data_IF_012078395513
#
_entry.id   IF_012078395513
#
_cell.length_a   1.000
_cell.length_b   1.000
_cell.length_c   1.000
_cell.angle_alpha   90.00
_cell.angle_beta   90.00
_cell.angle_gamma   90.00
#
_symmetry.space_group_name_H-M   'P 1'
#
loop_
_entity.id
_entity.type
_entity.pdbx_description
1 polymer ?
#
# COMPACT_ATOMS: atom_id res chain seq x y z
N UNK A 1 -38.44 -47.95 10.25
CA UNK A 1 -38.08 -46.86 9.31
C UNK A 1 -38.38 -45.46 9.08
N UNK A 2 -37.05 -44.73 8.64
CA UNK A 2 -37.05 -42.82 8.46
C UNK A 2 -35.99 -43.06 7.50
N UNK A 3 -36.34 -42.54 6.31
CA UNK A 3 -35.82 -41.51 5.20
C UNK A 3 -34.85 -41.14 5.67
N UNK A 4 -33.73 -41.41 4.69
CA UNK A 4 -32.48 -40.68 3.84
C UNK A 4 -33.16 -39.04 3.57
N UNK A 5 -32.39 -38.36 3.71
CA UNK A 5 -31.92 -36.76 3.16
C UNK A 5 -30.39 -37.14 2.45
N UNK A 6 -30.69 -36.80 1.18
CA UNK A 6 -29.77 -36.16 0.23
C UNK A 6 -29.12 -35.17 0.71
N UNK A 7 -27.90 -34.30 0.72
CA UNK A 7 -27.65 -33.44 -0.20
C UNK A 7 -26.52 -33.62 -0.60
N UNK A 8 -27.24 -33.12 -2.00
CA UNK A 8 -26.42 -32.65 -2.96
C UNK A 8 -25.30 -31.47 -2.85
N UNK A 9 -24.06 -31.60 -2.99
CA UNK A 9 -23.22 -30.60 -3.07
C UNK A 9 -22.19 -30.80 -4.57
N UNK A 10 -22.77 -30.04 -5.70
CA UNK A 10 -22.31 -30.08 -7.15
C UNK A 10 -21.01 -29.04 -6.98
N UNK A 11 -19.75 -29.09 -7.08
CA UNK A 11 -18.31 -28.85 -6.49
C UNK A 11 -17.25 -29.00 -7.39
N UNK A 12 -17.36 -28.72 -8.58
CA UNK A 12 -16.75 -29.09 -9.42
C UNK A 12 -15.07 -29.29 -8.84
N UNK A 13 -14.60 -31.04 -9.08
CA UNK A 13 -13.64 -31.02 -8.45
C UNK A 13 -12.93 -31.85 -9.61
N UNK A 14 -11.91 -31.07 -9.99
CA UNK A 14 -10.96 -31.46 -11.42
C UNK A 14 -10.02 -31.92 -10.25
N UNK A 15 -10.10 -32.68 -9.70
CA UNK A 15 -9.17 -34.07 -9.30
C UNK A 15 -8.85 -34.92 -10.02
N UNK A 16 -7.72 -35.22 -10.28
CA UNK A 16 -7.22 -36.56 -11.01
C UNK A 16 -7.58 -37.53 -10.33
N UNK A 17 -7.95 -38.66 -11.28
CA UNK A 17 -8.52 -39.49 -10.41
C UNK A 17 -7.37 -40.74 -9.22
N UNK A 18 -7.14 -40.93 -8.12
CA UNK A 18 -6.62 -41.29 -7.33
C UNK A 18 -6.20 -42.60 -8.14
N UNK A 19 -5.26 -42.68 -8.50
CA UNK A 19 -4.83 -44.62 -9.20
C UNK A 19 -4.43 -44.78 -8.01
N UNK A 20 -4.83 -46.07 -7.97
CA UNK A 20 -4.72 -46.63 -6.64
C UNK A 20 -3.50 -47.27 -7.01
N UNK A 21 -2.55 -47.66 -5.82
CA UNK A 21 -1.26 -47.79 -6.52
C UNK A 21 -1.29 -49.07 -5.82
N UNK A 22 -1.46 -50.24 -6.43
CA UNK A 22 -1.00 -51.78 -6.32
C UNK A 22 0.63 -52.02 -6.24
N UNK A 23 0.73 -52.36 -4.77
CA UNK A 23 2.11 -52.64 -4.50
C UNK A 23 2.98 -54.31 -4.69
N UNK A 24 3.44 -54.85 -5.26
CA UNK A 24 4.12 -55.98 -5.49
C UNK A 24 4.02 -56.98 -4.06
N UNK A 25 3.94 -58.28 -4.35
CA UNK A 25 3.49 -58.94 -3.30
C UNK A 25 4.53 -58.90 -2.71
N UNK A 26 5.21 -58.97 -1.26
CA UNK A 26 6.46 -59.33 -1.04
C UNK A 26 6.78 -60.76 -0.32
N UNK A 27 7.23 -61.88 -0.61
CA UNK A 27 7.26 -63.55 -0.51
C UNK A 27 8.00 -62.99 0.96
N UNK A 28 7.42 -63.87 1.96
CA UNK A 28 7.93 -64.41 2.85
C UNK A 28 8.56 -65.85 2.72
N UNK A 29 10.14 -66.09 3.04
CA UNK A 29 10.67 -67.34 2.95
C UNK A 29 9.81 -68.13 4.15
N UNK A 30 10.83 -69.66 3.70
CA UNK A 30 10.55 -70.66 5.02
C UNK A 30 10.88 -69.94 6.75
N UNK A 31 10.02 -70.59 7.58
CA UNK A 31 10.12 -69.87 8.67
C UNK A 31 10.46 -71.06 9.58
N UNK A 32 11.43 -71.25 10.71
CA UNK A 32 12.09 -71.96 11.78
C UNK A 32 11.90 -71.60 12.96
N UNK A 33 11.58 -70.22 13.56
CA UNK A 33 10.86 -69.81 14.74
C UNK A 33 10.44 -69.07 15.03
N UNK A 34 9.40 -68.54 16.35
CA UNK A 34 8.80 -67.53 16.28
C UNK A 34 9.35 -66.05 15.71
N UNK A 35 10.92 -65.66 16.87
CA UNK A 35 11.65 -65.08 16.68
C UNK A 35 11.75 -65.06 15.57
N UNK A 36 11.91 -65.57 14.31
CA UNK A 36 12.02 -65.05 12.93
C UNK A 36 11.39 -64.71 12.32
N UNK A 37 9.76 -64.92 12.51
CA UNK A 37 8.76 -65.14 12.12
C UNK A 37 8.64 -62.95 12.33
N UNK A 38 8.83 -63.03 13.43
CA UNK A 38 8.42 -61.58 14.17
C UNK A 38 9.55 -60.40 13.53
N UNK A 39 10.68 -60.89 13.29
CA UNK A 39 12.05 -60.20 12.53
C UNK A 39 11.43 -59.99 11.11
N UNK A 40 10.96 -61.11 10.19
CA UNK A 40 10.30 -60.93 9.14
C UNK A 40 9.04 -59.94 8.85
N UNK A 41 8.11 -60.37 9.56
CA UNK A 41 7.16 -59.28 9.63
C UNK A 41 7.60 -58.03 10.02
N UNK A 42 8.46 -57.19 11.30
CA UNK A 42 8.98 -56.15 11.20
C UNK A 42 9.39 -56.02 9.80
N UNK A 43 10.29 -56.45 9.21
CA UNK A 43 11.07 -56.07 7.89
C UNK A 43 10.36 -55.64 6.88
N UNK A 44 9.16 -56.47 6.39
CA UNK A 44 7.63 -56.41 5.97
C UNK A 44 7.07 -54.95 5.88
N UNK A 45 6.99 -54.69 7.10
CA UNK A 45 6.10 -53.55 7.74
C UNK A 45 6.95 -52.61 7.68
N UNK A 46 8.50 -52.06 7.73
CA UNK A 46 9.07 -51.31 7.26
C UNK A 46 9.37 -51.16 5.74
N UNK A 47 9.51 -52.09 4.96
CA UNK A 47 9.25 -51.89 3.39
C UNK A 47 8.10 -51.26 2.90
N UNK A 48 6.57 -51.64 3.92
CA UNK A 48 5.45 -50.85 3.88
C UNK A 48 5.66 -49.79 3.69
N UNK A 49 6.27 -49.60 5.08
CA UNK A 49 5.88 -48.05 5.23
C UNK A 49 6.85 -47.36 4.27
N UNK A 50 8.42 -47.61 3.61
CA UNK A 50 8.95 -46.86 3.16
C UNK A 50 8.31 -46.43 1.35
N UNK A 51 7.79 -47.63 1.00
CA UNK A 51 7.16 -47.51 -0.15
C UNK A 51 5.79 -46.11 0.24
N UNK A 52 5.35 -46.30 1.39
CA UNK A 52 4.22 -45.06 1.54
C UNK A 52 4.22 -43.77 1.70
N UNK A 53 5.90 -43.78 2.07
CA UNK A 53 6.67 -42.29 2.42
C UNK A 53 6.86 -41.95 0.93
N UNK A 54 7.73 -42.53 0.58
CA UNK A 54 8.24 -42.72 -1.15
C UNK A 54 6.90 -41.90 -1.97
N UNK A 55 5.76 -42.52 -1.43
CA UNK A 55 4.69 -42.11 -2.37
C UNK A 55 4.75 -40.62 -2.46
N UNK A 56 4.32 -40.65 -0.91
CA UNK A 56 4.12 -39.53 -0.03
C UNK A 56 4.81 -38.23 -0.52
N UNK A 57 6.28 -38.78 -0.69
CA UNK A 57 7.33 -37.44 -1.14
C UNK A 57 7.05 -37.08 -2.72
N UNK A 58 6.64 -38.36 -3.40
CA UNK A 58 6.26 -37.95 -4.55
C UNK A 58 5.10 -37.00 -5.02
N UNK A 59 4.01 -37.17 -4.50
CA UNK A 59 2.94 -36.51 -4.13
C UNK A 59 2.97 -35.01 -3.85
N UNK A 60 4.13 -34.97 -2.44
CA UNK A 60 4.54 -33.68 -2.25
C UNK A 60 5.40 -32.84 -3.53
N UNK A 61 6.43 -33.61 -3.73
CA UNK A 61 6.71 -33.14 -4.98
C UNK A 61 6.04 -32.21 -6.03
N UNK A 62 5.18 -32.74 -6.04
CA UNK A 62 4.17 -32.80 -7.38
C UNK A 62 3.31 -31.37 -7.19
N UNK A 63 2.66 -31.47 -5.62
CA UNK A 63 1.77 -30.72 -5.03
C UNK A 63 3.09 -28.99 -4.98
N UNK A 64 4.31 -29.64 -4.45
CA UNK A 64 5.07 -28.10 -4.32
C UNK A 64 5.36 -27.44 -5.78
N UNK A 65 5.65 -28.39 -6.91
CA UNK A 65 6.15 -27.61 -8.20
C UNK A 65 4.41 -27.02 -8.37
N UNK A 66 3.01 -27.67 -8.39
CA UNK A 66 2.24 -26.81 -8.66
C UNK A 66 1.56 -25.56 -8.41
N UNK A 67 2.53 -25.39 -6.78
CA UNK A 67 1.89 -24.11 -6.47
C UNK A 67 3.53 -23.33 -6.64
N UNK A 68 4.30 -23.65 -7.04
CA UNK A 68 5.59 -23.10 -7.28
C UNK A 68 5.10 -22.51 -9.33
N UNK A 69 4.03 -22.70 -9.55
CA UNK A 69 3.57 -22.60 -11.16
C UNK A 69 2.57 -21.68 -10.90
N UNK A 70 1.86 -22.04 -9.76
CA UNK A 70 0.16 -21.15 -9.75
C UNK A 70 1.32 -19.73 -8.69
N UNK A 71 2.66 -19.85 -8.49
CA UNK A 71 2.51 -18.13 -8.18
C UNK A 71 3.09 -18.15 -8.55
N UNK A 72 4.18 -18.17 -9.48
CA UNK A 72 4.92 -17.65 -10.72
C UNK A 72 3.83 -17.48 -11.83
N UNK A 73 2.44 -17.69 -11.88
CA UNK A 73 1.64 -17.44 -12.79
C UNK A 73 0.84 -16.21 -12.04
N UNK A 74 0.43 -16.21 -10.82
CA UNK A 74 0.05 -14.82 -10.13
C UNK A 74 0.79 -13.56 -9.83
N UNK A 75 2.38 -14.11 -9.40
CA UNK A 75 2.74 -12.76 -10.15
C UNK A 75 2.68 -11.94 -11.75
N UNK A 76 3.03 -12.58 -12.54
CA UNK A 76 1.88 -11.85 -14.13
C UNK A 76 0.93 -11.76 -14.12
N UNK A 77 -0.08 -12.28 -13.81
CA UNK A 77 -1.34 -11.50 -13.46
C UNK A 77 -1.17 -9.93 -12.48
N UNK A 78 -0.68 -10.45 -11.55
CA UNK A 78 -0.61 -8.86 -10.76
C UNK A 78 0.33 -7.90 -11.28
N UNK A 79 1.24 -8.23 -12.23
CA UNK A 79 2.14 -6.98 -12.50
C UNK A 79 0.93 -6.74 -14.51
N UNK A 80 -0.11 -7.24 -14.96
CA UNK A 80 -0.73 -7.01 -15.75
C UNK A 80 -1.71 -6.08 -15.43
N UNK A 81 -2.36 -6.27 -14.18
CA UNK A 81 -3.72 -5.85 -13.28
C UNK A 81 -2.85 -4.43 -12.83
N UNK A 82 -1.56 -4.50 -12.25
CA UNK A 82 -0.90 -2.70 -12.37
C UNK A 82 -1.11 -2.41 -13.33
N UNK A 83 -0.70 -2.75 -14.49
CA UNK A 83 -0.34 -1.62 -16.04
C UNK A 83 -2.37 -1.22 -16.20
N UNK A 84 -2.99 -2.11 -16.35
CA UNK A 84 -4.34 -2.01 -16.73
C UNK A 84 -4.44 -0.75 -15.27
N UNK A 85 -4.77 -0.68 -14.26
CA UNK A 85 -4.82 -0.12 -13.17
C UNK A 85 -4.28 1.68 -13.53
N UNK A 86 -2.98 1.69 -13.86
CA UNK A 86 -2.10 2.79 -14.28
C UNK A 86 -3.14 3.63 -15.53
N UNK A 87 -3.47 3.02 -16.69
CA UNK A 87 -4.20 3.53 -17.90
C UNK A 87 -4.95 3.89 -17.25
N UNK A 88 -6.38 3.25 -16.57
CA UNK A 88 -7.55 3.38 -15.69
C UNK A 88 -7.39 4.76 -15.34
N UNK A 89 -6.31 5.12 -14.41
CA UNK A 89 -6.69 5.90 -13.80
C UNK A 89 -5.66 7.51 -14.09
N UNK A 90 -5.36 6.53 -15.23
CA UNK A 90 -4.49 7.92 -16.32
C UNK A 90 -5.80 8.75 -17.08
N UNK A 91 -6.87 7.87 -17.26
CA UNK A 91 -8.02 8.05 -18.45
C UNK A 91 -8.87 8.92 -17.21
N UNK A 92 -9.16 8.62 -16.62
CA UNK A 92 -10.00 9.38 -15.18
C UNK A 92 -9.64 10.81 -15.59
N UNK A 93 -8.34 10.91 -14.87
CA UNK A 93 -7.42 12.03 -14.58
C UNK A 93 -7.87 12.95 -16.34
N UNK A 94 -7.17 12.18 -17.51
CA UNK A 94 -7.36 12.95 -18.81
C UNK A 94 -8.98 13.88 -18.87
N UNK A 95 -9.72 12.60 -18.72
CA UNK A 95 -11.88 13.07 -18.76
C UNK A 95 -11.89 14.47 -17.70
N UNK A 96 -11.10 14.57 -16.50
CA UNK A 96 -11.43 15.37 -15.58
C UNK A 96 -10.72 16.90 -15.94
N UNK A 97 -9.24 16.29 -16.46
CA UNK A 97 -8.90 18.05 -17.30
C UNK A 97 -9.55 18.42 -18.70
N UNK A 98 -10.33 17.40 -19.46
CA UNK A 98 -11.44 17.86 -20.05
C UNK A 98 -12.56 18.96 -20.11
N UNK A 99 -12.97 18.08 -18.44
CA UNK A 99 -14.28 18.85 -18.23
C UNK A 99 -14.06 20.09 -17.44
N UNK A 100 -12.78 20.01 -17.03
CA UNK A 100 -12.65 21.42 -16.28
C UNK A 100 -12.13 22.67 -17.16
N UNK A 101 -11.72 22.25 -18.34
CA UNK A 101 -11.61 22.65 -19.33
C UNK A 101 -12.93 23.65 -20.57
N UNK A 102 -13.50 22.65 -20.46
CA UNK A 102 -14.97 22.28 -21.83
C UNK A 102 -16.20 23.24 -20.41
N UNK A 103 -16.30 22.70 -19.06
CA UNK A 103 -17.47 22.57 -18.47
C UNK A 103 -16.94 24.19 -17.26
N UNK A 104 -16.10 24.90 -17.54
CA UNK A 104 -15.52 25.75 -16.42
C UNK A 104 -16.61 26.00 -15.79
N UNK A 105 -17.79 26.48 -16.71
CA UNK A 105 -18.89 27.77 -16.21
C UNK A 105 -19.84 26.77 -15.65
N UNK A 106 -19.78 25.61 -15.72
CA UNK A 106 -20.38 25.12 -14.72
C UNK A 106 -19.99 23.97 -13.68
N UNK A 107 -18.92 23.15 -13.56
CA UNK A 107 -18.17 23.00 -12.59
C UNK A 107 -18.11 23.18 -11.57
N UNK A 108 -19.19 21.97 -10.75
CA UNK A 108 -19.54 22.31 -9.17
C UNK A 108 -17.96 21.47 -8.68
N UNK A 109 -17.02 22.89 -7.38
CA UNK A 109 -15.67 22.14 -7.23
C UNK A 109 -15.53 21.24 -6.68
N UNK A 110 -16.91 20.54 -5.77
CA UNK A 110 -16.88 19.67 -4.28
C UNK A 110 -16.63 18.62 -5.06
N UNK A 111 -17.13 17.64 -6.71
CA UNK A 111 -17.22 16.41 -7.03
C UNK A 111 -15.57 16.39 -7.21
N UNK A 112 -14.96 17.22 -7.73
CA UNK A 112 -13.68 17.18 -8.10
C UNK A 112 -12.40 16.54 -7.06
N UNK A 113 -12.79 17.49 -5.42
CA UNK A 113 -11.72 16.20 -4.74
C UNK A 113 -11.93 15.13 -4.41
N UNK A 114 -13.36 14.59 -4.27
CA UNK A 114 -13.53 12.72 -4.14
C UNK A 114 -12.81 12.06 -4.96
N UNK A 115 -12.57 11.60 -5.53
CA UNK A 115 -12.55 11.08 -6.94
C UNK A 115 -11.00 10.32 -6.79
N UNK A 116 -10.05 10.91 -6.62
CA UNK A 116 -8.64 10.70 -6.84
C UNK A 116 -7.68 10.06 -5.35
N UNK A 117 -8.37 10.41 -4.39
CA UNK A 117 -7.82 9.17 -3.27
C UNK A 117 -8.56 7.84 -3.11
N UNK A 118 -9.73 7.79 -3.99
CA UNK A 118 -10.00 6.94 -3.71
C UNK A 118 -9.62 5.61 -4.73
N UNK A 119 -9.02 6.09 -6.10
CA UNK A 119 -8.44 5.33 -6.71
C UNK A 119 -6.82 5.01 -6.89
N UNK A 120 -5.88 5.57 -5.97
CA UNK A 120 -4.62 5.25 -5.45
C UNK A 120 -4.62 3.82 -4.71
N UNK A 121 -5.62 3.77 -3.68
CA UNK A 121 -5.84 2.59 -2.92
C UNK A 121 -6.40 1.61 -3.65
N UNK A 122 -6.78 1.15 -4.96
CA UNK A 122 -7.80 0.32 -5.23
C UNK A 122 -6.77 -1.03 -5.39
N UNK A 123 -5.85 -0.65 -5.62
CA UNK A 123 -4.97 -2.19 -5.47
C UNK A 123 -4.36 -2.49 -3.95
N UNK A 124 -4.56 -1.85 -3.43
CA UNK A 124 -4.42 -2.35 -2.01
C UNK A 124 -5.48 -2.89 -1.28
N UNK A 125 -6.54 -2.46 -1.49
CA UNK A 125 -8.12 -2.74 -1.39
C UNK A 125 -8.34 -4.59 -2.04
N UNK A 126 -7.84 -4.47 -2.99
CA UNK A 126 -8.05 -5.56 -4.01
C UNK A 126 -7.74 -6.86 -3.40
N UNK A 127 -6.94 -6.88 -2.21
CA UNK A 127 -6.44 -8.06 -1.49
C UNK A 127 -7.56 -8.46 -0.19
N UNK A 128 -8.39 -7.23 0.20
CA UNK A 128 -9.01 -7.37 0.82
C UNK A 128 -11.04 -7.53 0.98
N UNK A 129 -11.14 -7.56 -0.84
CA UNK A 129 -12.72 -8.10 -1.46
C UNK A 129 -12.52 -9.51 -1.26
N UNK A 130 -13.45 -9.93 -1.30
CA UNK A 130 -14.21 -11.17 -1.62
C UNK A 130 -14.78 -11.42 -2.57
N UNK A 131 -15.12 -12.51 -3.59
CA UNK A 131 -15.20 -12.43 -5.29
C UNK A 131 -17.26 -11.79 -5.47
N UNK A 132 -17.57 -11.64 -4.42
CA UNK A 132 -18.67 -11.33 -4.63
C UNK A 132 -18.69 -9.12 -4.53
N UNK A 133 -18.02 -8.98 -2.89
CA UNK A 133 -18.04 -7.31 -3.39
C UNK A 133 -16.81 -7.05 -4.29
N UNK A 134 -15.93 -7.85 -5.50
CA UNK A 134 -15.20 -7.43 -6.51
C UNK A 134 -15.44 -6.85 -7.28
N UNK A 135 -16.34 -7.67 -7.77
CA UNK A 135 -17.27 -7.48 -8.67
C UNK A 135 -18.43 -5.80 -9.23
N UNK A 136 -19.05 -5.89 -7.52
CA UNK A 136 -19.65 -4.52 -7.70
C UNK A 136 -18.51 -3.31 -6.98
N UNK A 137 -17.56 -3.24 -6.78
CA UNK A 137 -16.04 -2.23 -6.38
C UNK A 137 -15.74 -1.86 -8.08
N UNK A 138 -15.73 -2.85 -8.75
CA UNK A 138 -15.47 -3.05 -10.37
C UNK A 138 -16.06 -2.20 -11.27
N UNK A 139 -17.25 -2.33 -10.88
CA UNK A 139 -18.39 -1.82 -11.31
C UNK A 139 -18.83 -0.07 -10.93
N UNK A 140 -18.87 -0.45 -9.90
CA UNK A 140 -18.49 1.10 -9.22
C UNK A 140 -17.74 2.05 -9.91
N UNK A 141 -16.13 1.57 -9.34
CA UNK A 141 -15.15 2.09 -10.53
C UNK A 141 -15.60 2.92 -11.89
N UNK A 142 -16.30 1.18 -12.69
CA UNK A 142 -16.23 1.59 -14.10
C UNK A 142 -17.37 2.67 -13.97
N UNK A 143 -18.74 3.15 -13.05
CA UNK A 143 -19.38 3.82 -13.14
C UNK A 143 -19.30 5.41 -13.25
N UNK A 144 -18.23 4.88 -12.13
CA UNK A 144 -17.40 6.92 -12.36
C UNK A 144 -16.99 7.56 -13.32
N UNK A 145 -16.17 6.42 -14.20
CA UNK A 145 -15.64 6.52 -15.22
C UNK A 145 -16.81 6.94 -16.43
N UNK A 146 -17.71 5.97 -16.32
CA UNK A 146 -19.01 6.37 -17.35
C UNK A 146 -20.02 8.09 -17.32
N UNK A 147 -19.92 8.46 -15.77
CA UNK A 147 -20.22 9.83 -15.22
C UNK A 147 -19.10 10.76 -16.17
N UNK A 148 -18.02 10.56 -15.84
CA UNK A 148 -17.63 11.68 -16.00
C UNK A 148 -17.36 11.98 -17.84
N UNK A 149 -17.41 10.30 -18.62
CA UNK A 149 -17.75 10.59 -19.85
C UNK A 149 -18.98 11.58 -20.33
N UNK A 150 -20.07 10.78 -19.82
CA UNK A 150 -21.63 11.46 -20.13
C UNK A 150 -21.62 12.86 -19.99
N UNK A 151 -21.21 13.15 -18.57
CA UNK A 151 -20.46 15.11 -18.60
C UNK A 151 -19.72 15.50 -19.69
N UNK A 152 -19.26 15.09 -20.31
CA UNK A 152 -17.90 15.23 -21.58
C UNK A 152 -18.82 15.51 -22.76
N UNK A 153 -19.75 14.69 -23.09
CA UNK A 153 -20.84 15.02 -24.03
C UNK A 153 -21.69 15.98 -23.55
N UNK A 154 -22.15 16.25 -22.60
CA UNK A 154 -22.93 17.54 -22.09
C UNK A 154 -22.22 18.64 -22.34
N UNK A 155 -21.06 18.70 -22.12
CA UNK A 155 -20.30 19.88 -22.29
C UNK A 155 -20.12 20.17 -23.53
N UNK A 156 -19.81 19.21 -24.54
CA UNK A 156 -19.95 19.03 -25.70
C UNK A 156 -20.75 19.80 -26.64
N UNK A 157 -22.51 18.98 -26.55
CA UNK A 157 -23.59 19.59 -26.78
C UNK A 157 -23.60 20.69 -26.56
N UNK A 158 -23.40 21.46 -25.23
CA UNK A 158 -23.39 22.51 -24.86
C UNK A 158 -22.84 23.92 -25.61
N UNK A 159 -21.99 23.61 -26.09
CA UNK A 159 -20.16 23.72 -26.77
C UNK A 159 -20.78 24.12 -27.98
N UNK A 160 -21.61 23.58 -29.00
CA UNK A 160 -22.26 22.93 -30.33
C UNK A 160 -23.27 24.05 -30.04
N UNK A 161 -24.24 24.34 -29.47
CA UNK A 161 -25.32 25.00 -29.55
C UNK A 161 -24.89 26.42 -28.98
N UNK A 162 -23.54 26.66 -28.41
CA UNK A 162 -23.02 28.34 -28.40
C UNK A 162 -22.55 28.63 -29.67
N UNK A 163 -21.79 27.74 -30.25
CA UNK A 163 -21.30 27.96 -31.45
C UNK A 163 -22.22 27.85 -32.52
N UNK A 164 -23.46 27.00 -32.64
CA UNK A 164 -24.41 27.38 -33.61
C UNK A 164 -24.76 28.56 -33.61
N UNK A 165 -25.46 29.20 -32.16
CA UNK A 165 -25.81 30.73 -32.22
C UNK A 165 -24.96 31.65 -32.44
N UNK A 166 -23.84 31.67 -31.99
CA UNK A 166 -22.58 32.88 -32.76
C UNK A 166 -22.72 32.38 -34.01
N UNK A 167 -23.25 31.36 -34.66
CA UNK A 167 -22.93 31.60 -36.23
C UNK A 167 -23.78 31.72 -36.66
N UNK A 168 -24.96 32.14 -36.52
CA UNK A 168 -26.48 32.32 -36.21
C UNK A 168 -26.61 33.76 -36.87
N UNK A 169 -25.78 34.27 -35.66
CA UNK A 169 -25.74 35.76 -35.75
C UNK A 169 -24.77 36.47 -36.26
N UNK A 170 -23.92 36.03 -36.46
CA UNK A 170 -22.66 36.10 -37.00
C UNK A 170 -23.05 36.06 -38.66
N UNK A 171 -24.07 35.84 -39.17
CA UNK A 171 -24.51 35.97 -40.53
C UNK A 171 -25.68 36.33 -40.93
N UNK A 172 -26.51 37.13 -39.29
CA UNK A 172 -27.31 37.89 -39.72
C UNK A 172 -28.59 37.32 -39.73
N UNK A 173 -28.55 35.73 -39.48
CA UNK A 173 -29.89 34.91 -39.61
C UNK A 173 -30.27 34.27 -38.11
N UNK A 174 -30.64 35.68 -37.31
CA UNK A 174 -31.37 35.63 -36.03
C UNK A 174 -33.05 35.81 -36.29
N UNK A 175 -33.56 34.55 -35.76
CA UNK A 175 -34.91 34.21 -35.67
C UNK A 175 -35.90 35.43 -35.08
N UNK A 176 -35.08 36.49 -34.40
CA UNK A 176 -35.77 37.79 -34.63
C UNK A 176 -35.39 38.55 -35.13
N UNK A 177 -36.32 39.24 -36.17
CA UNK A 177 -35.57 40.22 -37.28
C UNK A 177 -34.90 41.77 -37.43
N UNK A 178 -33.88 41.44 -36.14
CA UNK A 178 -32.94 42.53 -35.61
C UNK A 178 -31.80 42.48 -36.52
N UNK A 179 -31.78 43.87 -37.06
CA UNK A 179 -30.70 44.24 -38.41
C UNK A 179 -29.19 43.28 -37.23
N UNK A 180 -28.58 42.76 -38.56
CA UNK A 180 -26.98 42.59 -38.11
C UNK A 180 -26.43 43.23 -37.26
N UNK A 181 -25.80 43.32 -36.12
CA UNK A 181 -25.19 44.61 -35.56
C UNK A 181 -23.94 45.02 -36.67
N UNK A 182 -23.87 46.24 -37.00
CA UNK A 182 -22.59 47.04 -37.78
C UNK A 182 -21.59 46.83 -36.77
N UNK A 183 -21.10 45.93 -36.65
CA UNK A 183 -19.62 45.83 -36.34
C UNK A 183 -18.70 46.52 -36.97
N UNK A 184 -17.85 47.69 -36.31
CA UNK A 184 -17.22 48.44 -36.63
C UNK A 184 -15.39 47.77 -36.90
N UNK A 185 -14.87 48.22 -37.94
CA UNK A 185 -13.50 47.93 -38.74
C UNK A 185 -12.69 47.15 -37.75
N UNK A 186 -12.56 48.50 -36.45
CA UNK A 186 -11.22 47.99 -35.50
C UNK A 186 -11.40 47.19 -34.36
N UNK A 187 -13.11 46.69 -34.32
CA UNK A 187 -13.78 45.77 -33.53
C UNK A 187 -13.41 44.10 -34.25
N UNK A 188 -13.73 44.43 -35.81
CA UNK A 188 -13.66 42.83 -36.24
C UNK A 188 -12.20 42.89 -36.63
N UNK A 189 -11.34 43.38 -36.53
CA UNK A 189 -9.76 43.08 -36.83
C UNK A 189 -9.17 42.82 -35.16
N UNK A 190 -9.73 43.34 -34.21
CA UNK A 190 -9.45 43.22 -32.71
C UNK A 190 -10.16 41.82 -32.62
N UNK A 191 -11.22 41.09 -32.86
CA UNK A 191 -11.78 39.94 -33.01
C UNK A 191 -10.61 38.67 -33.69
N UNK A 192 -10.54 39.27 -34.97
CA UNK A 192 -9.55 37.70 -35.70
C UNK A 192 -8.31 38.07 -34.82
N UNK A 193 -7.57 39.15 -34.57
CA UNK A 193 -6.43 38.87 -33.70
C UNK A 193 -6.58 38.24 -32.02
N UNK A 194 -7.53 38.45 -31.68
CA UNK A 194 -7.84 37.52 -29.85
C UNK A 194 -8.02 36.33 -30.62
N UNK A 195 -8.86 35.75 -31.80
CA UNK A 195 -9.35 34.59 -32.58
C UNK A 195 -7.82 33.88 -32.67
N UNK A 196 -7.08 34.31 -33.10
CA UNK A 196 -5.57 33.60 -33.75
C UNK A 196 -4.79 33.18 -32.32
N UNK A 197 -4.74 34.40 -31.35
CA UNK A 197 -4.05 33.75 -30.44
C UNK A 197 -4.32 33.12 -29.56
N UNK A 198 -5.87 33.05 -29.23
CA UNK A 198 -6.63 32.02 -29.34
C UNK A 198 -6.42 30.89 -29.52
N UNK A 199 -6.32 30.64 -30.96
CA UNK A 199 -6.15 29.79 -31.33
C UNK A 199 -4.24 28.80 -30.84
N UNK A 200 -3.48 30.17 -31.08
CA UNK A 200 -2.25 29.88 -30.65
C UNK A 200 -1.67 29.50 -29.04
N UNK A 201 -2.56 30.16 -28.28
CA UNK A 201 -2.68 29.23 -26.71
C UNK A 201 -3.13 28.34 -26.85
N UNK A 202 -4.39 27.80 -27.52
CA UNK A 202 -5.20 26.28 -27.08
C UNK A 202 -4.13 25.56 -27.97
N UNK A 203 -3.19 25.84 -29.23
CA UNK A 203 -2.08 24.51 -29.79
C UNK A 203 -1.46 24.45 -28.44
N UNK A 204 -0.63 24.91 -27.87
CA UNK A 204 0.42 25.26 -26.64
C UNK A 204 0.13 24.70 -26.06
N UNK A 205 -1.35 24.87 -25.62
CA UNK A 205 -1.64 24.82 -24.40
C UNK A 205 -1.84 22.60 -24.14
N UNK A 206 -2.66 22.71 -25.74
CA UNK A 206 -2.41 21.30 -25.93
C UNK A 206 -1.58 20.37 -25.96
N UNK A 207 0.14 20.95 -26.85
CA UNK A 207 0.82 20.29 -26.53
C UNK A 207 1.32 20.19 -25.40
N UNK A 208 1.60 21.02 -24.18
CA UNK A 208 2.20 21.23 -23.18
C UNK A 208 1.74 19.94 -22.10
N UNK A 209 0.14 19.89 -22.33
CA UNK A 209 -0.98 18.61 -22.01
C UNK A 209 -0.60 17.09 -22.40
N UNK A 210 0.10 17.32 -23.43
CA UNK A 210 0.53 16.28 -24.22
C UNK A 210 1.86 15.75 -23.54
N UNK A 211 2.83 16.48 -23.31
CA UNK A 211 4.07 16.39 -22.51
C UNK A 211 3.72 16.31 -21.27
N UNK A 212 2.87 16.74 -20.53
CA UNK A 212 2.39 16.48 -19.03
C UNK A 212 2.15 15.50 -18.83
N UNK A 213 0.71 14.41 -19.81
CA UNK A 213 0.55 13.50 -19.92
C UNK A 213 1.40 12.10 -20.22
N UNK A 214 2.39 12.30 -20.80
CA UNK A 214 3.69 11.45 -21.07
C UNK A 214 4.62 11.42 -20.08
N UNK A 215 5.02 12.82 -19.27
CA UNK A 215 5.34 12.63 -17.83
C UNK A 215 4.84 12.19 -17.00
N UNK A 216 3.72 12.34 -16.81
CA UNK A 216 2.80 11.61 -15.49
C UNK A 216 2.27 10.14 -15.78
N UNK A 217 2.34 9.44 -16.72
CA UNK A 217 2.20 8.07 -16.87
C UNK A 217 3.35 7.80 -16.58
N UNK A 218 4.91 8.30 -17.40
CA UNK A 218 6.19 7.46 -17.07
C UNK A 218 6.60 7.69 -15.56
N UNK A 219 6.19 9.14 -14.66
CA UNK A 219 6.46 9.07 -13.46
C UNK A 219 5.64 7.91 -12.62
N UNK A 220 4.65 7.26 -13.00
CA UNK A 220 3.86 6.27 -12.40
C UNK A 220 4.11 4.86 -12.60
N UNK A 221 4.70 4.54 -13.80
CA UNK A 221 5.91 3.39 -13.88
C UNK A 221 6.83 3.64 -13.32
N UNK A 222 7.86 4.38 -13.39
CA UNK A 222 8.67 4.68 -12.22
C UNK A 222 8.22 4.53 -10.59
N UNK A 223 7.11 5.08 -10.39
CA UNK A 223 6.76 4.42 -9.40
C UNK A 223 6.18 3.69 -8.67
N UNK A 224 5.66 2.73 -9.54
CA UNK A 224 5.53 1.31 -9.68
C UNK A 224 6.69 0.34 -9.51
N UNK A 225 7.75 1.09 -10.60
CA UNK A 225 8.85 0.15 -10.21
C UNK A 225 9.13 -0.32 -8.70
N UNK A 226 9.58 1.26 -8.54
CA UNK A 226 10.38 1.73 -7.19
C UNK A 226 9.66 0.81 -5.74
N UNK A 227 8.12 0.53 -5.93
CA UNK A 227 7.43 0.00 -5.00
C UNK A 227 7.61 -1.85 -4.59
N UNK A 228 7.74 -2.23 -6.30
CA UNK A 228 7.83 -3.28 -6.60
C UNK A 228 9.05 -3.62 -5.83
N UNK A 229 10.52 -2.95 -6.15
CA UNK A 229 11.79 -2.99 -5.87
C UNK A 229 11.86 -3.02 -4.29
N UNK A 230 11.23 -2.15 -3.40
CA UNK A 230 10.97 -2.02 -2.36
C UNK A 230 10.28 -3.42 -1.77
N UNK A 231 9.16 -3.77 -2.17
CA UNK A 231 8.78 -4.93 -1.84
C UNK A 231 9.69 -6.89 -2.04
N UNK A 232 10.66 -6.41 -3.20
CA UNK A 232 11.61 -7.54 -3.52
C UNK A 232 12.55 -7.34 -2.06
N UNK A 233 13.06 -6.29 -2.40
CA UNK A 233 13.90 -6.37 -1.04
C UNK A 233 13.73 -6.23 0.31
N UNK A 234 12.80 -6.13 0.54
CA UNK A 234 11.76 -6.48 2.22
C UNK A 234 11.88 -8.33 2.20
N UNK A 235 11.17 -9.11 0.65
CA UNK A 235 11.44 -10.29 1.05
C UNK A 235 12.81 -10.84 1.40
N UNK A 236 13.42 -10.11 0.41
CA UNK A 236 14.91 -10.63 0.49
C UNK A 236 15.60 -10.50 1.94
N UNK A 237 15.47 -9.34 2.43
CA UNK A 237 15.67 -9.24 3.87
C UNK A 237 14.98 -10.65 4.76
N UNK A 238 13.60 -10.69 4.51
CA UNK A 238 13.29 -12.06 5.63
C UNK A 238 13.83 -13.18 5.00
N UNK A 239 14.13 -13.55 4.39
CA UNK A 239 15.30 -14.92 3.44
C UNK A 239 16.16 -14.83 4.04
N UNK A 240 17.10 -13.64 4.52
CA UNK A 240 18.17 -13.62 5.07
C UNK A 240 17.75 -13.90 6.48
N UNK A 241 17.19 -13.45 6.96
CA UNK A 241 16.91 -13.63 8.52
C UNK A 241 16.58 -14.89 9.03
N UNK A 242 15.61 -15.09 8.29
CA UNK A 242 15.46 -17.24 8.01
C UNK A 242 16.77 -18.13 7.74
N UNK A 243 17.63 -17.74 6.89
CA UNK A 243 19.28 -18.33 6.75
C UNK A 243 19.78 -18.10 7.90
N UNK A 244 19.70 -17.16 8.10
CA UNK A 244 20.90 -16.54 9.62
C UNK A 244 20.52 -17.08 11.08
N UNK A 245 19.04 -17.51 11.18
CA UNK A 245 18.29 -18.63 11.84
C UNK A 245 18.50 -19.84 11.64
N UNK A 246 18.75 -20.40 10.71
CA UNK A 246 19.29 -21.78 10.47
C UNK A 246 20.38 -22.00 10.43
N UNK A 247 21.74 -20.93 10.11
CA UNK A 247 22.70 -20.75 10.44
C UNK A 247 23.54 -21.00 11.15
N UNK A 248 22.79 -20.33 12.90
CA UNK A 248 22.72 -20.17 14.27
C UNK A 248 22.31 -21.45 14.71
N UNK A 249 21.54 -22.32 14.00
CA UNK A 249 20.85 -23.45 14.98
C UNK A 249 22.18 -24.94 14.52
N UNK A 250 22.65 -24.77 13.17
CA UNK A 250 23.48 -25.84 12.52
C UNK A 250 24.68 -25.63 13.20
N UNK A 251 25.02 -23.91 13.57
CA UNK A 251 26.46 -23.85 14.66
C UNK A 251 25.71 -24.34 15.72
N UNK A 252 24.88 -23.91 16.45
CA UNK A 252 24.69 -24.44 17.80
C UNK A 252 25.09 -26.17 17.99
N UNK A 253 24.48 -26.81 16.90
CA UNK A 253 24.56 -27.78 16.55
C UNK A 253 26.05 -28.98 17.26
N UNK A 254 26.61 -28.00 15.83
CA UNK A 254 27.91 -28.76 15.52
C UNK A 254 28.74 -28.11 16.71
N UNK A 255 28.85 -27.36 17.92
CA UNK A 255 28.89 -26.64 18.74
C UNK A 255 28.75 -27.89 19.97
N UNK A 256 27.95 -28.49 19.87
CA UNK A 256 27.39 -29.79 20.67
C UNK A 256 27.81 -30.90 20.41
N UNK A 257 28.42 -31.15 19.22
CA UNK A 257 29.20 -32.25 18.50
C UNK A 257 30.61 -32.29 18.82
N UNK A 258 31.14 -30.96 18.88
CA UNK A 258 32.46 -30.70 18.89
C UNK A 258 33.13 -30.98 20.62
N UNK A 259 31.55 -30.56 21.42
CA UNK A 259 32.03 -30.89 22.73
C UNK A 259 31.84 -32.16 23.20
N UNK A 260 31.03 -33.09 22.15
CA UNK A 260 31.00 -34.56 22.75
C UNK A 260 32.37 -35.27 22.23
N UNK A 261 32.69 -35.31 21.33
CA UNK A 261 33.73 -35.42 20.53
C UNK A 261 35.14 -35.08 21.40
N UNK A 262 35.25 -33.87 21.83
CA UNK A 262 36.10 -33.61 23.07
C UNK A 262 36.14 -34.37 24.07
N UNK A 263 34.81 -34.36 24.94
CA UNK A 263 34.54 -35.50 25.80
C UNK A 263 34.86 -37.23 25.29
N UNK A 264 34.47 -37.31 24.28
CA UNK A 264 35.36 -39.12 23.89
C UNK A 264 36.44 -39.14 24.02
N UNK A 265 37.07 -38.38 23.34
CA UNK A 265 38.64 -38.39 23.22
C UNK A 265 39.66 -37.77 24.40
N UNK A 266 38.84 -37.52 25.76
CA UNK A 266 39.93 -37.41 27.11
C UNK A 266 39.33 -38.52 27.57
N UNK A 267 38.40 -39.29 27.51
CA UNK A 267 37.53 -40.90 27.99
C UNK A 267 38.76 -41.73 26.96
N UNK A 268 39.04 -41.80 25.87
CA UNK A 268 40.03 -42.41 25.35
C UNK A 268 41.22 -42.36 25.92
N UNK A 269 41.95 -41.24 25.69
CA UNK A 269 42.99 -40.99 26.60
C UNK A 269 43.35 -41.52 27.69
N UNK A 270 42.39 -41.12 29.04
CA UNK A 270 42.30 -41.87 30.41
C UNK A 270 42.49 -43.49 30.20
N UNK A 271 41.72 -44.02 29.44
CA UNK A 271 41.61 -45.55 29.00
C UNK A 271 42.80 -45.85 28.84
N UNK A 272 43.41 -45.30 27.76
CA UNK A 272 45.09 -45.45 27.40
C UNK A 272 46.37 -45.33 28.39
N UNK A 273 45.99 -44.07 29.57
CA UNK A 273 46.92 -44.01 30.61
C UNK A 273 46.61 -44.56 31.31
N UNK A 274 45.38 -45.58 31.56
CA UNK A 274 45.24 -46.69 32.34
C UNK A 274 46.03 -47.76 32.17
N UNK A 275 45.59 -48.44 31.07
CA UNK A 275 46.03 -49.52 29.81
C UNK A 275 48.02 -49.34 29.46
N UNK A 276 48.52 -47.87 29.72
CA UNK A 276 49.69 -47.81 29.93
C UNK A 276 50.64 -48.35 30.73
N UNK A 277 49.80 -48.59 32.22
CA UNK A 277 50.46 -48.72 33.51
C UNK A 277 50.43 -50.41 33.81
N UNK A 278 50.11 -51.68 32.89
CA UNK A 278 50.21 -53.28 33.10
C UNK A 278 51.19 -53.47 32.15
N UNK A 279 52.10 -52.96 32.65
CA UNK A 279 53.64 -53.90 32.29
C UNK A 279 54.36 -53.92 34.08
N UNK A 280 54.32 -54.76 34.37
CA UNK A 280 54.86 -55.49 35.55
C UNK A 280 54.30 -55.45 37.08
N UNK A 281 54.08 -56.59 37.62
CA UNK A 281 54.58 -56.19 38.64
C UNK A 281 53.56 -55.73 40.03
N UNK A 282 52.65 -57.04 40.86
CA UNK A 282 52.16 -57.06 41.99
C UNK A 282 52.66 -56.12 42.96
N UNK A 283 52.28 -55.39 43.78
CA UNK A 283 52.48 -55.45 45.38
C UNK A 283 50.99 -54.00 45.53
N UNK A 284 50.84 -54.28 47.03
CA UNK A 284 50.10 -53.88 47.70
C UNK A 284 50.13 -52.35 48.17
N UNK A 285 48.88 -51.37 48.32
CA UNK A 285 48.25 -50.46 49.09
C UNK A 285 49.49 -49.70 48.84
N UNK A 286 49.20 -48.03 49.01
CA UNK A 286 47.56 -47.61 49.55
C UNK A 286 46.73 -46.24 48.52
N UNK A 287 46.14 -46.66 48.57
CA UNK A 287 45.19 -45.12 47.64
C UNK A 287 46.03 -44.08 47.05
N UNK A 288 46.18 -43.88 46.06
CA UNK A 288 46.24 -42.52 45.50
C UNK A 288 45.45 -41.37 45.93
N UNK A 289 45.74 -40.56 46.58
CA UNK A 289 44.86 -39.18 46.80
C UNK A 289 44.95 -38.50 45.50
N UNK A 290 43.51 -38.36 45.46
CA UNK A 290 43.17 -37.30 44.38
C UNK A 290 43.88 -36.45 43.19
N UNK A 291 45.38 -36.84 42.94
CA UNK A 291 45.89 -35.61 42.07
C UNK A 291 45.54 -34.94 40.86
N UNK A 292 44.79 -34.29 40.47
CA UNK A 292 44.23 -33.35 39.59
C UNK A 292 45.55 -33.86 38.47
N UNK A 293 46.15 -34.28 36.99
CA UNK A 293 47.02 -34.27 36.77
C UNK A 293 47.36 -32.59 36.22
N UNK A 294 48.36 -32.18 36.20
CA UNK A 294 48.91 -30.97 36.07
C UNK A 294 48.31 -30.34 34.76
N UNK A 295 48.03 -31.55 33.90
CA UNK A 295 47.88 -30.91 32.71
C UNK A 295 45.58 -30.37 32.75
N UNK A 296 45.15 -31.25 33.22
CA UNK A 296 43.49 -31.28 33.48
C UNK A 296 43.32 -29.32 34.50
N UNK A 297 44.49 -29.20 35.76
CA UNK A 297 44.32 -28.09 35.96
C UNK A 297 44.54 -27.17 35.22
N UNK A 298 45.76 -27.08 34.08
CA UNK A 298 46.04 -26.53 32.95
C UNK A 298 44.46 -25.73 31.99
N UNK A 299 44.15 -27.19 31.66
CA UNK A 299 42.51 -26.82 30.83
C UNK A 299 41.37 -26.26 31.54
N UNK A 300 41.21 -26.88 32.85
CA UNK A 300 40.66 -26.04 33.75
C UNK A 300 40.64 -24.39 33.78
N UNK A 301 42.16 -24.13 34.35
CA UNK A 301 42.70 -22.90 34.06
C UNK A 301 42.20 -22.01 32.55
N UNK A 302 42.41 -22.65 31.83
CA UNK A 302 42.35 -21.86 30.32
C UNK A 302 40.45 -22.27 29.97
N UNK A 303 39.81 -22.95 30.34
CA UNK A 303 38.49 -22.85 30.65
C UNK A 303 37.35 -21.53 31.78
N UNK A 304 38.15 -21.89 32.81
CA UNK A 304 37.87 -20.60 33.36
C UNK A 304 38.19 -19.03 33.06
N UNK A 305 39.59 -18.99 32.50
CA UNK A 305 40.25 -17.58 31.73
C UNK A 305 39.08 -17.41 30.38
N UNK A 306 38.36 -18.31 29.36
CA UNK A 306 37.33 -18.06 28.34
C UNK A 306 36.09 -17.79 29.12
N UNK A 307 35.91 -18.46 30.14
CA UNK A 307 34.67 -18.44 30.79
C UNK A 307 34.42 -16.59 31.54
N UNK A 308 36.09 -16.22 31.66
CA UNK A 308 35.95 -14.87 32.09
C UNK A 308 35.79 -13.56 31.34
N UNK A 309 36.17 -13.96 30.32
CA UNK A 309 36.23 -13.23 29.17
C UNK A 309 35.04 -13.01 28.42
N UNK A 310 34.53 -14.32 28.42
CA UNK A 310 32.72 -14.62 27.82
C UNK A 310 32.35 -13.15 29.08
N UNK A 311 32.00 -13.79 29.96
CA UNK A 311 31.41 -12.57 31.37
C UNK A 311 31.47 -11.26 30.83
N UNK A 312 32.78 -11.33 30.54
CA UNK A 312 33.34 -9.55 30.49
C UNK A 312 32.66 -9.28 29.01
N UNK A 313 32.77 -9.48 28.05
CA UNK A 313 32.06 -9.80 26.81
C UNK A 313 30.94 -8.87 27.21
N UNK A 314 29.92 -10.16 27.67
CA UNK A 314 28.53 -9.77 27.71
C UNK A 314 28.10 -8.93 28.68
N UNK A 315 28.88 -8.08 30.03
CA UNK A 315 28.83 -6.98 30.76
C UNK A 315 29.02 -5.99 29.37
N UNK A 316 30.14 -5.80 29.06
CA UNK A 316 30.19 -4.67 28.27
C UNK A 316 29.40 -4.39 27.37
N UNK A 317 28.47 -5.33 26.68
CA UNK A 317 27.58 -5.65 26.11
C UNK A 317 26.54 -5.13 26.95
N UNK A 318 25.74 -5.49 27.72
CA UNK A 318 24.87 -4.91 28.67
C UNK A 318 25.18 -3.48 29.02
N UNK A 319 26.23 -3.03 29.53
CA UNK A 319 26.60 -1.53 29.83
C UNK A 319 26.46 -0.80 28.32
N UNK A 320 26.38 -1.36 27.48
CA UNK A 320 26.38 -0.87 25.66
C UNK A 320 24.66 -0.02 25.91
N UNK A 321 24.35 -1.68 25.54
CA UNK A 321 22.73 -1.54 25.57
C UNK A 321 21.87 -0.84 26.60
N UNK A 322 22.20 -0.81 28.10
CA UNK A 322 21.69 0.42 28.87
C UNK A 322 21.96 1.53 28.73
N UNK A 323 23.32 2.33 27.85
CA UNK A 323 23.56 3.33 27.83
C UNK A 323 22.56 3.84 26.57
N UNK A 324 22.54 3.15 24.87
CA UNK A 324 21.84 3.34 24.68
C UNK A 324 19.89 3.52 24.60
N UNK A 325 19.93 2.50 25.93
CA UNK A 325 18.52 2.37 26.19
C UNK A 325 17.77 3.92 26.56
N UNK A 326 19.56 4.37 27.98
CA UNK A 326 19.35 5.58 28.37
C UNK A 326 19.42 7.07 27.20
N UNK A 327 19.91 6.57 26.13
CA UNK A 327 19.99 7.74 25.22
C UNK A 327 18.43 7.69 24.13
N UNK A 328 18.18 6.51 24.44
CA UNK A 328 16.74 6.45 23.62
C UNK A 328 15.63 6.90 24.49
N UNK A 329 15.17 6.88 25.88
CA UNK A 329 14.81 7.41 26.79
C UNK A 329 14.93 9.02 26.83
N UNK A 330 15.82 9.58 26.39
CA UNK A 330 15.92 10.93 26.64
C UNK A 330 15.68 11.50 25.39
N UNK A 331 15.39 10.58 24.26
CA UNK A 331 14.92 11.36 23.09
C UNK A 331 13.68 11.25 22.90
N UNK A 332 12.90 10.24 23.72
CA UNK A 332 11.45 9.81 23.93
C UNK A 332 10.54 10.74 24.45
N UNK A 333 11.55 11.09 25.93
CA UNK A 333 11.28 12.36 26.48
C UNK A 333 11.38 13.89 26.12
N UNK A 334 12.31 13.92 25.03
CA UNK A 334 12.82 15.48 24.55
C UNK A 334 11.48 15.55 23.08
N UNK A 335 11.08 14.51 22.45
CA UNK A 335 10.19 14.33 21.90
C UNK A 335 8.90 14.65 22.14
N UNK A 336 8.36 13.95 23.25
CA UNK A 336 6.97 14.25 24.11
C UNK A 336 7.35 15.63 24.61
N UNK A 337 8.08 16.07 25.06
CA UNK A 337 8.23 17.32 25.08
C UNK A 337 7.88 18.40 24.09
N UNK A 338 8.42 18.23 22.71
CA UNK A 338 8.15 18.77 21.60
C UNK A 338 7.33 18.91 20.89
N UNK A 339 6.26 17.65 21.09
CA UNK A 339 4.66 17.83 20.89
C UNK A 339 3.72 18.80 21.88
N UNK A 340 4.34 18.79 23.03
CA UNK A 340 3.63 19.23 24.42
C UNK A 340 3.42 20.79 24.23
N UNK A 341 5.05 21.12 23.50
CA UNK A 341 5.31 22.66 23.57
C UNK A 341 5.71 22.97 21.71
N UNK A 342 4.48 22.76 21.10
CA UNK A 342 4.89 22.96 20.03
C UNK A 342 4.71 24.56 19.61
N UNK A 343 6.20 25.07 19.41
CA UNK A 343 5.65 26.50 19.41
C UNK A 343 5.35 27.13 18.01
N UNK A 344 4.67 28.28 18.04
CA UNK A 344 3.54 28.98 17.45
C UNK A 344 4.39 29.29 16.22
N UNK A 345 5.61 28.86 15.79
CA UNK A 345 6.00 29.40 14.57
C UNK A 345 5.95 28.20 13.54
N UNK A 346 5.88 27.10 14.22
CA UNK A 346 6.18 25.76 13.78
C UNK A 346 4.29 25.85 13.05
N UNK A 347 3.53 25.83 13.99
CA UNK A 347 1.92 25.94 13.36
C UNK A 347 1.51 26.76 12.10
N UNK A 348 2.23 28.03 12.19
CA UNK A 348 1.96 29.10 11.43
C UNK A 348 2.41 28.64 10.30
N UNK A 349 4.04 28.19 10.01
CA UNK A 349 4.42 27.79 8.69
C UNK A 349 3.52 26.33 8.12
N UNK A 350 2.70 25.39 9.10
CA UNK A 350 2.08 24.53 8.41
C UNK A 350 0.88 24.81 7.65
N UNK A 351 0.95 24.32 6.37
CA UNK A 351 0.17 24.23 4.92
C UNK A 351 -0.85 23.83 5.41
N UNK A 352 -1.60 23.57 6.76
CA UNK A 352 -3.14 23.93 7.03
C UNK A 352 -3.58 24.89 7.57
N UNK A 353 -2.26 25.73 8.45
CA UNK A 353 -2.82 27.27 9.07
C UNK A 353 -2.67 28.31 7.81
N UNK A 354 -1.84 28.08 6.59
CA UNK A 354 -1.82 28.95 5.78
C UNK A 354 -2.78 28.99 4.78
N UNK A 355 -3.63 28.00 4.86
CA UNK A 355 -4.73 27.63 4.22
C UNK A 355 -5.99 28.03 5.09
N UNK A 356 -6.11 27.91 6.39
CA UNK A 356 -7.16 28.32 7.12
C UNK A 356 -7.04 29.80 7.17
N UNK A 357 -5.65 30.44 7.37
CA UNK A 357 -5.07 31.76 7.41
C UNK A 357 -5.98 32.32 6.10
N UNK A 358 -6.15 31.74 4.79
CA UNK A 358 -6.49 32.39 3.38
C UNK A 358 -7.92 32.01 3.17
N UNK A 359 -8.39 31.78 3.85
CA UNK A 359 -9.99 31.49 3.77
C UNK A 359 -10.90 32.35 4.76
N UNK A 360 -9.82 32.39 6.08
CA UNK A 360 -10.27 33.42 7.36
C UNK A 360 -10.50 35.03 6.16
N UNK A 361 -8.92 35.06 5.68
CA UNK A 361 -8.79 36.63 4.98
C UNK A 361 -10.18 36.82 3.59
N UNK A 362 -9.83 35.50 2.69
CA UNK A 362 -11.48 35.52 2.12
C UNK A 362 -12.67 35.95 2.61
N UNK A 363 -13.11 35.38 3.45
CA UNK A 363 -14.36 35.27 4.85
C UNK A 363 -14.25 37.15 5.61
N UNK A 364 -13.41 37.29 5.55
CA UNK A 364 -13.64 38.34 6.42
C UNK A 364 -13.41 40.14 5.50
N UNK A 365 -13.52 39.79 3.91
CA UNK A 365 -13.09 40.60 2.83
C UNK A 365 -14.28 40.78 2.31
N UNK A 366 -15.31 39.73 2.36
CA UNK A 366 -16.72 39.58 1.84
C UNK A 366 -17.41 40.19 3.02
N UNK A 367 -17.41 39.55 4.19
CA UNK A 367 -17.97 40.15 5.44
C UNK A 367 -17.74 41.97 5.59
N UNK A 368 -17.23 42.01 4.89
CA UNK A 368 -16.80 43.79 5.10
C UNK A 368 -17.30 44.17 3.76
N UNK A 369 -17.74 43.61 2.63
CA UNK A 369 -18.06 44.53 1.40
C UNK A 369 -19.43 44.32 1.73
N UNK A 370 -20.30 43.48 2.00
CA UNK A 370 -21.66 42.87 2.42
C UNK A 370 -22.06 43.71 3.88
N UNK A 371 -21.45 44.03 4.56
CA UNK A 371 -21.41 45.49 5.29
C UNK A 371 -21.50 46.75 4.69
N UNK A 372 -20.36 47.03 3.82
CA UNK A 372 -20.80 48.40 3.11
C UNK A 372 -22.22 48.27 2.29
N UNK A 373 -22.08 47.46 1.63
CA UNK A 373 -23.60 47.07 0.70
C UNK A 373 -24.65 47.44 1.19
N UNK A 374 -25.09 46.61 2.69
CA UNK A 374 -25.71 47.11 3.59
C UNK A 374 -25.59 48.37 3.79
N UNK A 375 -24.93 48.68 4.72
CA UNK A 375 -24.78 50.29 4.94
C UNK A 375 -25.47 51.34 3.47
N UNK A 376 -25.04 50.68 2.61
CA UNK A 376 -25.29 51.83 1.30
C UNK A 376 -26.95 51.64 0.83
N UNK A 377 -27.68 50.36 1.14
CA UNK A 377 -29.10 50.07 0.92
C UNK A 377 -29.91 50.83 1.53
N UNK A 378 -29.30 51.00 3.14
CA UNK A 378 -30.01 51.40 3.92
C UNK A 378 -30.35 53.37 3.60
N UNK A 379 -28.58 53.81 3.32
CA UNK A 379 -29.16 55.12 2.95
C UNK A 379 -29.70 55.28 1.95
N UNK A 380 -29.82 54.34 0.63
CA UNK A 380 -30.49 54.28 -0.40
C UNK A 380 -32.36 54.15 -0.25
N UNK A 381 -33.03 53.70 0.92
CA UNK A 381 -33.62 53.27 1.85
C UNK A 381 -34.54 54.79 2.21
N UNK A 382 -33.41 55.29 3.17
CA UNK A 382 -33.90 56.07 3.86
C UNK A 382 -33.89 57.64 2.82
N UNK A 383 -33.10 57.53 1.48
CA UNK A 383 -32.90 59.20 0.96
C UNK A 383 -34.61 58.68 0.13
N UNK A 384 -35.17 57.24 -0.21
CA UNK A 384 -36.21 57.10 -0.80
C UNK A 384 -37.79 57.14 -0.18
N UNK A 385 -37.32 57.23 0.89
CA UNK A 385 -38.22 57.50 1.97
C UNK A 385 -38.92 59.11 2.02
N UNK A 386 -37.71 59.43 2.26
CA UNK A 386 -37.42 61.13 2.27
C UNK A 386 -37.95 61.73 1.02
N UNK A 387 -37.59 61.32 -0.16
CA UNK A 387 -38.27 61.77 -1.36
C UNK A 387 -39.84 61.53 -1.40
N UNK A 388 -40.43 60.32 -0.88
CA UNK A 388 -41.46 59.92 -1.44
C UNK A 388 -42.66 60.65 -0.49
N UNK A 389 -41.84 61.20 0.84
CA UNK A 389 -42.48 61.95 1.79
C UNK A 389 -42.40 63.38 1.08
N UNK A 390 -41.58 64.16 0.68
CA UNK A 390 -42.12 65.20 -0.13
C UNK A 390 -42.55 65.19 -0.81
N UNK A 391 -42.82 64.34 -1.97
CA UNK A 391 -43.83 63.97 -3.08
C UNK A 391 -45.21 64.14 -2.25
N UNK A 392 -45.51 63.83 -1.33
CA UNK A 392 -46.61 63.74 -0.57
C UNK A 392 -46.91 64.84 -0.17
N UNK A 393 -46.03 65.50 0.66
CA UNK A 393 -46.31 67.10 0.37
C UNK A 393 -46.54 68.12 -0.17
N UNK A 394 -45.94 67.66 -1.58
CA UNK A 394 -46.17 68.45 -2.55
C UNK A 394 -47.90 68.44 -3.11
N UNK A 395 -47.91 67.23 -3.10
CA UNK A 395 -49.59 66.55 -3.81
C UNK A 395 -50.54 67.12 -2.64
N UNK A 396 -50.26 67.40 -1.39
CA UNK A 396 -51.08 67.88 -0.46
C UNK A 396 -51.33 69.22 -0.80
N UNK A 397 -50.19 69.90 -1.40
CA UNK A 397 -50.14 71.37 -1.38
C UNK A 397 -50.73 71.61 -2.46
N UNK A 398 -50.43 71.20 -3.86
CA UNK A 398 -51.33 71.15 -4.77
C UNK A 398 -52.77 70.88 -4.52
N UNK A 399 -53.40 69.94 -3.73
CA UNK A 399 -54.86 69.47 -3.75
C UNK A 399 -55.73 71.13 -2.83
N UNK A 400 -54.86 71.49 -2.09
CA UNK A 400 -54.73 72.57 -1.32
C UNK A 400 -55.23 73.64 -2.08
N UNK A 401 -54.38 74.24 -3.14
CA UNK A 401 -54.53 75.21 -4.27
C UNK A 401 -55.31 74.94 -5.30
N UNK A 402 -55.79 73.78 -5.01
CA UNK A 402 -57.06 73.86 -6.24
C UNK A 402 -58.19 73.72 -5.81
N UNK A 403 -57.80 74.01 -4.28
CA UNK A 403 -59.14 74.19 -3.43
C UNK A 403 -59.68 75.59 -3.15
N UNK A 404 -58.59 76.39 -3.43
CA UNK A 404 -58.65 77.73 -2.96
C UNK A 404 -59.25 78.59 -4.68
N UNK A 405 -59.76 77.71 -5.66
CA UNK A 405 -60.31 78.71 -6.63
C UNK A 405 -61.54 77.75 -7.40
#
# INVERSE_FOLDING_TARGET
>A
MSTKRSAENDGNSNQPPQKRVQFEPVRIGPISTLEEMDIKVLQFQNKKLAQRIEQRHRVEVELRQRIEQLEKRQTQDDAVLNVVNRYWNQLNEDIRVLLQRFDAETADESENKNEGEATTSFLLQLSTWDKEELDDKLANRVQVSKRAVAKVIQAFDRLMQRNEKITLALKGELESGEEAPVMDEVIRQANIEIQAENRNLQALNTSLHKKYHTISLKMSELQDTVTQRETEAAELRNQIDDLQYELNKVQARNDKLEHHLADAIEKLKNYQSIQGDDKGGATNKPAPVSNVSQRKVEELAKELEEMKELANNRLTELDRLHQQHRETLKEVEKLKMDIRQLPESVIVETTEYKCLQSQFSVLYNESMQLKTQLDDVRHQLQTSKNSHLRQIEMMESEELMGQKN
#
